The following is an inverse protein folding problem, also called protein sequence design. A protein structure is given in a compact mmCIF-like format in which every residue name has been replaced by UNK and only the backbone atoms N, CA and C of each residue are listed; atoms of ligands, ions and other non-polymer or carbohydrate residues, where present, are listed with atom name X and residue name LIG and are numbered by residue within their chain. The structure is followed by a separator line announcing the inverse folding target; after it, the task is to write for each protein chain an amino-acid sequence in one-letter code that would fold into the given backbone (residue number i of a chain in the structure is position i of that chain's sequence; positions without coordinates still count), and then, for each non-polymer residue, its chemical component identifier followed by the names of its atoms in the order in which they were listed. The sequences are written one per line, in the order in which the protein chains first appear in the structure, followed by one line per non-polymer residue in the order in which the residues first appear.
data_IF_748072501353
#
_entry.id   IF_748072501353
#
_cell.length_a   1.000
_cell.length_b   1.000
_cell.length_c   1.000
_cell.angle_alpha   90.00
_cell.angle_beta   90.00
_cell.angle_gamma   90.00
#
_symmetry.space_group_name_H-M   'P 1'
#
loop_
_entity.id
_entity.type
_entity.pdbx_description
1 polymer ?
#
# COMPACT_ATOMS: atom_id res chain seq x y z
N UNK A 1 35.06 -23.38 -11.03
CA UNK A 1 33.99 -23.80 -11.91
C UNK A 1 32.59 -23.41 -12.17
N UNK A 2 31.91 -22.87 -13.14
CA UNK A 2 30.82 -22.29 -13.36
C UNK A 2 30.03 -23.46 -13.01
N UNK A 3 28.27 -22.57 -11.95
CA UNK A 3 27.96 -23.08 -11.31
C UNK A 3 26.63 -24.09 -12.26
N UNK A 4 26.92 -25.05 -12.41
CA UNK A 4 25.53 -25.70 -13.47
C UNK A 4 24.29 -25.10 -13.09
N UNK A 5 23.57 -24.43 -14.34
CA UNK A 5 22.60 -23.94 -14.26
C UNK A 5 21.50 -25.23 -13.89
N UNK A 6 19.92 -25.12 -13.45
CA UNK A 6 19.32 -26.01 -13.34
C UNK A 6 18.19 -25.71 -14.39
N UNK A 7 18.24 -24.79 -15.54
CA UNK A 7 17.51 -24.79 -16.26
C UNK A 7 18.51 -24.90 -17.66
N UNK A 8 17.86 -25.18 -19.16
CA UNK A 8 18.96 -25.33 -20.14
C UNK A 8 18.14 -23.91 -21.27
N UNK A 9 18.90 -24.04 -22.41
CA UNK A 9 18.61 -22.49 -23.28
C UNK A 9 16.72 -22.99 -23.87
N UNK A 10 16.67 -24.40 -23.93
CA UNK A 10 15.49 -24.58 -24.44
C UNK A 10 14.33 -24.41 -23.42
N UNK A 11 14.73 -24.78 -22.44
CA UNK A 11 13.77 -24.35 -21.37
C UNK A 11 13.27 -22.97 -21.20
N UNK A 12 14.46 -22.14 -21.32
CA UNK A 12 14.58 -20.69 -21.13
C UNK A 12 13.54 -20.28 -22.25
N UNK A 13 13.81 -20.55 -23.52
CA UNK A 13 12.79 -20.16 -24.71
C UNK A 13 11.57 -20.44 -24.72
N UNK A 14 10.91 -21.74 -24.25
CA UNK A 14 10.00 -22.22 -23.87
C UNK A 14 9.11 -21.28 -22.54
N UNK A 15 9.45 -21.14 -21.52
CA UNK A 15 9.25 -20.40 -20.51
C UNK A 15 9.03 -18.47 -21.09
N UNK A 16 9.88 -18.18 -21.88
CA UNK A 16 9.70 -16.94 -22.55
C UNK A 16 8.36 -16.73 -23.38
N UNK A 17 8.43 -17.78 -24.07
CA UNK A 17 7.30 -17.81 -25.25
C UNK A 17 5.54 -18.06 -24.71
N UNK A 18 5.82 -18.83 -23.30
CA UNK A 18 4.68 -19.18 -22.72
C UNK A 18 4.11 -18.08 -21.96
N UNK A 19 5.08 -17.46 -21.48
CA UNK A 19 4.95 -16.57 -20.16
C UNK A 19 4.25 -14.94 -20.73
N UNK A 20 4.08 -13.72 -20.23
CA UNK A 20 3.30 -12.95 -20.08
C UNK A 20 4.29 -11.68 -19.15
N UNK A 21 5.07 -12.19 -18.45
CA UNK A 21 5.87 -11.42 -17.49
C UNK A 21 7.00 -12.42 -17.09
N UNK A 22 8.17 -11.19 -17.05
CA UNK A 22 9.45 -11.89 -16.69
C UNK A 22 9.41 -12.89 -15.01
N UNK A 23 8.64 -12.23 -13.93
CA UNK A 23 8.26 -13.39 -12.58
C UNK A 23 8.12 -14.69 -13.44
N UNK A 24 6.45 -14.67 -13.96
CA UNK A 24 6.49 -15.41 -14.93
C UNK A 24 7.52 -16.80 -15.44
N UNK A 25 7.89 -16.26 -16.11
CA UNK A 25 8.88 -17.02 -16.89
C UNK A 25 10.47 -17.45 -15.70
N UNK A 26 10.26 -16.55 -14.25
CA UNK A 26 11.52 -17.18 -13.17
C UNK A 26 10.36 -18.55 -12.94
N UNK A 27 9.13 -18.34 -12.55
CA UNK A 27 8.24 -19.35 -11.93
C UNK A 27 8.71 -20.78 -12.64
N UNK A 28 8.37 -20.68 -13.94
CA UNK A 28 8.22 -21.58 -15.37
C UNK A 28 9.86 -22.44 -14.80
N UNK A 29 11.06 -21.72 -15.24
CA UNK A 29 12.18 -22.35 -14.98
C UNK A 29 12.84 -22.54 -13.52
N UNK A 30 11.63 -22.46 -12.63
CA UNK A 30 11.99 -23.04 -11.39
C UNK A 30 12.98 -22.34 -10.54
N UNK A 31 12.71 -20.91 -10.80
CA UNK A 31 13.76 -19.96 -9.90
C UNK A 31 12.95 -19.21 -9.24
N UNK A 32 13.45 -18.32 -7.94
CA UNK A 32 12.65 -17.95 -7.11
C UNK A 32 12.62 -16.34 -7.70
N UNK A 33 11.66 -15.85 -8.02
CA UNK A 33 11.67 -14.15 -8.04
C UNK A 33 12.26 -13.13 -7.25
N UNK A 34 13.86 -13.14 -6.85
CA UNK A 34 14.33 -12.25 -6.57
C UNK A 34 15.48 -11.35 -7.41
N UNK A 35 15.78 -10.22 -6.69
CA UNK A 35 16.03 -9.16 -7.43
C UNK A 35 17.35 -9.98 -8.44
N UNK A 36 18.50 -11.02 -7.75
CA UNK A 36 19.11 -11.46 -8.58
C UNK A 36 19.00 -11.93 -10.20
N UNK A 37 18.17 -13.07 -9.77
CA UNK A 37 17.27 -13.85 -10.61
C UNK A 37 17.11 -12.94 -11.58
N UNK A 38 16.35 -11.51 -11.62
CA UNK A 38 15.46 -10.67 -12.61
C UNK A 38 17.29 -10.43 -13.64
N UNK A 39 18.55 -9.54 -12.90
CA UNK A 39 19.34 -9.44 -13.57
C UNK A 39 19.99 -10.61 -14.85
N UNK A 40 19.91 -11.76 -13.80
CA UNK A 40 20.64 -12.94 -14.74
C UNK A 40 19.36 -13.69 -15.51
N UNK A 41 17.93 -13.43 -15.41
CA UNK A 41 17.02 -13.90 -17.01
C UNK A 41 17.35 -12.29 -18.16
N UNK A 42 17.33 -11.29 -17.44
CA UNK A 42 17.89 -9.98 -18.09
C UNK A 42 19.20 -10.27 -19.08
N UNK A 43 20.13 -10.31 -18.65
CA UNK A 43 21.49 -11.16 -19.22
C UNK A 43 21.13 -12.23 -20.16
N UNK A 44 20.36 -13.09 -20.09
CA UNK A 44 20.36 -14.28 -21.07
C UNK A 44 18.93 -14.38 -22.16
N UNK A 45 18.30 -12.99 -21.46
CA UNK A 45 17.22 -12.74 -22.64
C UNK A 45 17.92 -11.69 -23.56
N UNK A 46 18.84 -11.49 -23.37
CA UNK A 46 19.30 -10.02 -24.17
C UNK A 46 20.78 -11.20 -25.08
N UNK A 47 21.77 -12.03 -24.39
CA UNK A 47 22.50 -13.06 -24.59
C UNK A 47 21.95 -13.55 -25.78
N UNK A 48 20.61 -14.35 -25.69
CA UNK A 48 19.99 -15.27 -26.30
C UNK A 48 18.81 -14.51 -27.57
N UNK A 49 18.92 -13.04 -27.60
CA UNK A 49 17.96 -11.89 -28.25
C UNK A 49 16.66 -12.94 -28.30
N UNK A 50 15.76 -13.46 -27.28
CA UNK A 50 14.52 -14.09 -26.91
C UNK A 50 14.03 -12.73 -26.98
N UNK A 51 12.90 -12.80 -27.78
CA UNK A 51 11.97 -11.94 -28.12
C UNK A 51 10.61 -11.72 -27.10
N UNK A 52 10.89 -10.76 -26.36
CA UNK A 52 9.91 -10.49 -25.15
C UNK A 52 8.67 -9.29 -25.07
N UNK A 53 8.57 -8.48 -26.86
CA UNK A 53 7.89 -7.70 -26.76
C UNK A 53 6.07 -8.32 -26.58
N UNK A 54 6.11 -9.15 -26.29
CA UNK A 54 5.00 -9.50 -25.89
C UNK A 54 4.36 -9.30 -24.26
N UNK A 55 5.57 -9.18 -23.68
CA UNK A 55 5.28 -9.11 -21.81
C UNK A 55 4.86 -7.70 -21.99
N UNK A 56 3.79 -7.83 -20.90
CA UNK A 56 2.72 -6.92 -21.02
C UNK A 56 3.21 -5.57 -19.31
N UNK A 57 4.43 -6.44 -18.78
CA UNK A 57 4.75 -5.11 -18.19
C UNK A 57 4.06 -4.62 -17.72
N UNK A 58 4.35 -3.34 -16.97
CA UNK A 58 3.47 -1.94 -16.29
C UNK A 58 2.05 -1.96 -16.73
N UNK A 59 1.85 -2.14 -18.04
CA UNK A 59 0.58 -1.57 -19.16
C UNK A 59 -0.44 -2.96 -19.18
N UNK A 60 -0.14 -3.90 -18.73
CA UNK A 60 -0.74 -5.05 -18.66
C UNK A 60 -2.42 -5.03 -18.54
N UNK A 61 -3.10 -3.77 -17.58
CA UNK A 61 -4.15 -3.04 -17.49
C UNK A 61 -4.67 -2.10 -18.64
N UNK A 62 -4.17 -1.64 -19.90
CA UNK A 62 -4.07 -0.62 -20.54
C UNK A 62 -4.97 -1.40 -21.82
N UNK A 63 -6.33 -0.57 -21.60
CA UNK A 63 -7.55 -1.22 -22.56
C UNK A 63 -8.57 -1.58 -21.22
N UNK A 64 -7.90 -2.23 -20.04
CA UNK A 64 -9.20 -2.81 -19.43
C UNK A 64 -9.97 -1.41 -18.58
N UNK A 65 -11.09 -1.84 -18.62
CA UNK A 65 -12.03 -0.98 -17.94
C UNK A 65 -11.97 -1.06 -16.55
N UNK A 66 -11.31 0.73 -15.64
CA UNK A 66 -11.31 1.07 -14.90
C UNK A 66 -12.49 0.74 -14.08
N UNK A 67 -12.45 -0.18 -12.93
CA UNK A 67 -13.75 -0.18 -12.39
C UNK A 67 -13.44 0.32 -11.06
N UNK A 68 -14.05 1.48 -10.69
CA UNK A 68 -13.94 2.38 -9.74
C UNK A 68 -14.36 1.39 -8.54
N UNK A 69 -13.90 1.33 -7.32
CA UNK A 69 -14.54 0.41 -5.65
C UNK A 69 -15.58 1.61 -5.62
N UNK A 70 -17.24 1.04 -5.19
CA UNK A 70 -17.99 2.23 -4.73
C UNK A 70 -17.60 3.00 -3.82
N UNK A 71 -17.82 4.35 -3.58
CA UNK A 71 -17.97 5.02 -2.46
C UNK A 71 -18.57 4.90 -1.51
N UNK A 72 -17.72 4.15 -0.08
CA UNK A 72 -18.49 3.88 0.23
C UNK A 72 -19.37 5.22 1.49
N UNK A 73 -20.17 5.05 2.21
CA UNK A 73 -20.97 6.06 3.35
C UNK A 73 -20.24 6.14 4.46
N UNK A 74 -20.36 7.89 5.16
CA UNK A 74 -19.78 8.11 6.33
C UNK A 74 -20.40 6.85 7.13
N UNK A 75 -22.00 6.78 7.05
CA UNK A 75 -22.22 5.94 8.05
C UNK A 75 -22.36 4.47 8.03
N UNK A 76 -21.34 4.20 7.12
CA UNK A 76 -20.94 2.76 6.77
C UNK A 76 -19.25 2.94 7.43
N UNK A 77 -19.06 4.23 7.65
CA UNK A 77 -17.07 3.93 7.91
C UNK A 77 -16.95 4.08 9.88
N UNK A 78 -18.49 5.82 10.19
CA UNK A 78 -18.00 5.56 11.47
C UNK A 78 -18.87 5.00 12.58
N UNK A 79 -18.61 3.50 12.50
CA UNK A 79 -18.71 2.34 13.01
C UNK A 79 -17.99 1.28 13.53
N UNK A 80 -18.35 0.94 14.66
CA UNK A 80 -17.29 0.12 16.00
C UNK A 80 -16.96 -1.02 14.24
N UNK A 81 -15.56 -1.63 14.76
CA UNK A 81 -15.18 -3.03 13.91
C UNK A 81 -15.34 -2.35 12.63
N UNK A 82 -14.72 -1.26 12.50
CA UNK A 82 -14.63 -0.65 10.65
C UNK A 82 -13.51 -0.91 10.45
N UNK A 83 -12.75 -1.33 9.07
CA UNK A 83 -11.41 -1.54 8.71
C UNK A 83 -10.74 -0.68 7.73
N UNK A 84 -11.53 0.65 8.18
CA UNK A 84 -11.26 1.75 7.41
C UNK A 84 -9.98 2.65 7.53
N UNK A 85 -8.92 3.07 7.09
CA UNK A 85 -7.65 3.19 6.94
C UNK A 85 -7.70 4.53 8.09
N UNK A 86 -7.18 5.20 9.21
CA UNK A 86 -7.45 6.23 9.88
C UNK A 86 -6.73 7.43 9.37
N UNK A 87 -5.92 7.28 8.02
CA UNK A 87 -5.80 8.58 7.41
C UNK A 87 -6.37 8.79 6.54
N UNK A 88 -7.30 8.09 5.60
CA UNK A 88 -8.17 8.50 4.71
C UNK A 88 -9.31 8.59 5.53
N UNK A 89 -9.59 8.28 6.97
CA UNK A 89 -10.89 8.59 7.71
C UNK A 89 -10.73 10.08 8.13
N UNK A 90 -9.58 10.74 8.55
CA UNK A 90 -8.73 12.18 8.68
C UNK A 90 -9.47 13.23 7.55
N UNK A 91 -9.15 12.65 6.67
CA UNK A 91 -9.41 13.44 4.90
C UNK A 91 -10.89 13.44 4.43
N UNK A 92 -11.06 12.33 5.45
CA UNK A 92 -12.98 12.77 5.19
C UNK A 92 -13.72 13.19 6.04
N UNK A 93 -13.19 13.14 7.05
CA UNK A 93 -14.03 13.88 8.49
C UNK A 93 -13.62 15.41 7.61
N UNK A 94 -12.67 15.48 7.24
CA UNK A 94 -12.39 17.36 7.02
C UNK A 94 -13.27 17.98 5.55
N UNK A 95 -12.93 16.69 4.97
CA UNK A 95 -14.02 16.99 3.62
C UNK A 95 -15.13 17.46 3.82
N UNK A 96 -15.85 16.52 4.76
CA UNK A 96 -17.84 16.97 4.88
C UNK A 96 -17.96 17.44 6.04
N UNK A 97 -17.14 18.41 6.29
CA UNK A 97 -17.22 19.52 7.78
C UNK A 97 -17.32 18.97 8.84
N UNK A 98 -17.03 17.57 9.07
CA UNK A 98 -17.60 16.94 10.49
C UNK A 98 -16.99 17.20 11.44
N UNK A 99 -15.64 17.46 11.29
CA UNK A 99 -13.91 17.65 12.05
C UNK A 99 -13.04 18.59 11.39
N UNK A 100 -12.89 19.44 11.83
CA UNK A 100 -11.40 20.65 11.70
C UNK A 100 -9.84 19.72 11.30
N UNK A 101 -9.61 20.45 10.82
CA UNK A 101 -7.94 20.48 10.85
C UNK A 101 -7.08 21.12 11.90
N UNK A 102 -7.63 21.08 13.08
CA UNK A 102 -7.08 21.31 14.43
C UNK A 102 -7.47 20.90 15.18
N UNK A 103 -5.63 20.94 16.65
CA UNK A 103 -6.41 20.36 17.61
C UNK A 103 -7.53 20.76 18.52
N UNK A 104 -8.01 19.70 18.90
CA UNK A 104 -9.32 19.53 19.76
C UNK A 104 -8.76 19.66 21.65
N UNK A 105 -7.69 19.35 21.44
CA UNK A 105 -6.64 19.70 23.22
C UNK A 105 -5.99 21.06 22.83
N UNK A 106 -5.19 22.09 22.03
CA UNK A 106 -4.73 22.79 22.65
C UNK A 106 -4.63 23.85 21.18
N UNK A 107 -5.89 23.46 20.21
CA UNK A 107 -6.10 24.41 19.09
C UNK A 107 -5.15 24.86 18.10
N UNK A 108 -4.02 24.06 18.18
CA UNK A 108 -3.07 23.88 17.04
C UNK A 108 -3.66 23.61 15.77
N UNK A 109 -3.11 24.62 14.86
CA UNK A 109 -3.57 24.40 13.55
C UNK A 109 -2.71 24.94 12.22
N UNK A 110 -1.52 25.04 12.28
CA UNK A 110 -0.72 25.12 11.28
C UNK A 110 -0.76 24.19 10.24
N UNK A 111 -0.15 24.87 9.14
CA UNK A 111 -0.11 24.30 7.83
C UNK A 111 0.91 24.47 7.70
N UNK A 112 1.77 23.28 7.03
CA UNK A 112 2.90 22.72 6.41
C UNK A 112 2.79 23.49 5.34
N UNK A 113 4.38 23.89 4.54
CA UNK A 113 4.60 24.36 3.30
C UNK A 113 3.87 23.47 2.24
N UNK A 114 3.97 22.36 2.86
CA UNK A 114 3.00 20.94 1.67
C UNK A 114 1.90 21.23 1.91
N UNK A 115 0.96 22.60 2.38
CA UNK A 115 -0.18 22.11 2.47
C UNK A 115 -1.06 21.33 3.18
N UNK A 116 -0.53 20.54 4.24
CA UNK A 116 -1.09 19.76 4.86
C UNK A 116 -1.14 20.39 7.12
N UNK A 117 -2.33 20.08 6.86
CA UNK A 117 -2.33 20.28 8.65
C UNK A 117 -1.98 18.95 9.13
N UNK A 118 -0.50 19.16 9.83
CA UNK A 118 0.43 17.65 10.85
C UNK A 118 -0.78 17.46 12.29
N UNK A 119 -1.87 17.18 12.12
CA UNK A 119 -2.84 16.78 12.80
C UNK A 119 -3.05 15.13 12.60
N UNK A 120 -3.67 14.40 13.33
CA UNK A 120 -3.95 13.30 13.41
C UNK A 120 -4.94 12.66 14.25
N UNK A 121 -5.38 11.23 13.74
CA UNK A 121 -6.66 10.99 14.63
C UNK A 121 -5.96 10.26 15.63
N UNK A 122 -6.79 10.42 16.83
CA UNK A 122 -6.20 9.57 18.13
C UNK A 122 -7.60 8.93 18.55
N UNK A 123 -7.78 8.00 18.76
CA UNK A 123 -9.11 7.07 19.16
C UNK A 123 -8.78 6.89 20.72
N UNK A 124 -9.89 7.31 21.35
CA UNK A 124 -9.87 7.82 23.04
C UNK A 124 -9.66 5.87 23.64
N UNK A 125 -10.31 5.14 22.78
CA UNK A 125 -10.58 3.70 23.73
C UNK A 125 -9.25 2.92 23.40
N UNK A 126 -8.36 3.83 22.70
CA UNK A 126 -7.13 2.97 22.26
C UNK A 126 -7.36 2.02 20.60
N UNK A 127 -8.60 1.68 20.34
CA UNK A 127 -9.51 0.48 19.08
C UNK A 127 -9.20 1.67 18.01
N UNK A 128 -8.19 1.17 17.18
CA UNK A 128 -8.02 1.27 15.76
C UNK A 128 -9.53 1.21 15.14
N UNK A 129 -10.22 0.60 15.33
CA UNK A 129 -11.06 -0.41 14.76
C UNK A 129 -12.39 0.15 15.15
N UNK A 130 -12.80 1.52 16.01
CA UNK A 130 -13.48 1.58 16.56
C UNK A 130 -13.84 3.47 15.81
N UNK A 131 -14.51 3.70 14.73
CA UNK A 131 -13.94 4.79 13.87
C UNK A 131 -15.84 5.53 14.71
N UNK A 132 -16.28 5.17 15.53
CA UNK A 132 -17.86 6.40 16.02
C UNK A 132 -16.97 7.32 16.51
N UNK A 133 -17.84 8.38 15.90
CA UNK A 133 -17.33 10.31 16.30
C UNK A 133 -17.30 10.47 17.16
N UNK A 134 -17.87 9.80 18.50
CA UNK A 134 -17.81 9.99 19.89
C UNK A 134 -16.50 9.94 19.99
N UNK A 135 -15.42 8.36 19.67
CA UNK A 135 -14.55 8.52 20.25
C UNK A 135 -13.42 8.77 19.60
N UNK A 136 -13.43 9.81 18.35
CA UNK A 136 -12.41 10.50 17.67
C UNK A 136 -12.12 11.39 18.04
N UNK A 137 -11.07 11.84 18.46
CA UNK A 137 -10.06 13.15 18.57
C UNK A 137 -9.04 13.51 17.40
N UNK A 138 -9.22 14.56 17.15
CA UNK A 138 -8.40 15.22 15.90
C UNK A 138 -7.48 16.20 17.01
N UNK A 139 -5.87 15.50 17.20
CA UNK A 139 -4.70 15.91 17.58
C UNK A 139 -3.71 16.69 16.81
N UNK A 140 -2.87 17.57 17.02
CA UNK A 140 -1.75 17.64 16.68
C UNK A 140 -0.46 16.38 17.43
N UNK A 141 0.14 16.36 16.57
CA UNK A 141 1.74 15.15 17.06
C UNK A 141 2.11 15.35 18.60
N UNK A 142 1.83 16.66 19.07
CA UNK A 142 2.48 17.15 20.51
C UNK A 142 1.52 16.57 21.75
N UNK A 143 0.13 16.37 21.22
CA UNK A 143 -0.95 16.59 22.48
C UNK A 143 -1.35 14.97 22.07
N UNK A 144 -0.89 14.18 20.66
CA UNK A 144 -1.17 12.58 20.54
C UNK A 144 -0.39 11.80 21.24
N UNK A 145 0.99 12.62 21.44
CA UNK A 145 2.11 11.96 21.74
C UNK A 145 1.67 11.62 23.95
N UNK A 146 1.21 12.63 23.96
CA UNK A 146 0.34 12.75 25.36
C UNK A 146 -0.79 11.27 26.27
N UNK A 147 -1.21 10.99 24.74
CA UNK A 147 -2.34 10.26 25.00
C UNK A 147 -1.79 8.49 25.24
N UNK A 148 -2.64 8.07 26.38
CA UNK A 148 -2.70 6.70 27.14
C UNK A 148 -2.20 6.02 25.83
N UNK A 149 -2.73 5.88 24.84
CA UNK A 149 -2.72 4.42 23.54
C UNK A 149 -2.43 5.07 22.44
N UNK A 150 -1.02 6.08 22.57
CA UNK A 150 -0.11 6.75 21.40
C UNK A 150 0.67 5.62 20.74
N UNK A 151 0.48 5.24 19.41
CA UNK A 151 1.17 4.20 18.94
C UNK A 151 1.00 3.14 19.30
N UNK A 152 -0.05 2.58 19.66
CA UNK A 152 -0.03 1.17 20.56
C UNK A 152 0.89 1.00 21.80
N UNK A 153 1.15 1.92 22.42
CA UNK A 153 2.04 1.51 23.66
C UNK A 153 1.09 1.36 24.55
N UNK A 154 0.40 0.54 24.48
CA UNK A 154 -0.58 -0.35 25.66
C UNK A 154 -1.55 -1.62 25.07
N UNK A 155 -0.90 -2.10 24.34
CA UNK A 155 -1.62 -3.25 23.91
C UNK A 155 -1.25 -4.00 24.38
N UNK A 156 -1.14 -4.96 26.04
CA UNK A 156 -0.94 -5.62 26.29
C UNK A 156 -0.96 -7.04 25.36
N UNK A 157 -0.11 -7.33 25.23
CA UNK A 157 0.20 -8.79 24.40
C UNK A 157 -0.37 -9.37 25.04
#
# INVERSE_FOLDING_TARGET
MAKRRRWSLSDLTKAVEKSKSKRAVLKEIGLRPTGGNYKQLEKYICEYKLDTSHFLGQGWNVGMKFNPRPFMSLEKILVRDSNFQSYKLKRRLFKEGIKEARCECCGWAEISKDGRAPVEINHKNGDARDNRIENLEILCPNCHSLKPHYRGSKLKK
#
